data_IF_036652987286
#
_entry.id   IF_036652987286
#
_cell.length_a   1.000
_cell.length_b   1.000
_cell.length_c   1.000
_cell.angle_alpha   90.00
_cell.angle_beta   90.00
_cell.angle_gamma   90.00
#
_symmetry.space_group_name_H-M   'P 1'
#
loop_
_entity.id
_entity.type
_entity.pdbx_description
1 polymer ?
#
# COMPACT_ATOMS: atom_id res chain seq x y z
N UNK A 1 -63.75 21.02 25.73
CA UNK A 1 -63.15 21.91 27.08
C UNK A 1 -61.67 21.47 27.10
N UNK A 2 -60.61 22.32 27.13
CA UNK A 2 -59.39 21.83 27.77
C UNK A 2 -58.52 20.82 27.11
N UNK A 3 -57.89 21.10 25.66
CA UNK A 3 -56.13 20.80 25.89
C UNK A 3 -55.47 20.36 26.72
N UNK A 4 -54.31 19.04 26.58
CA UNK A 4 -53.31 19.43 26.80
C UNK A 4 -52.18 18.78 26.05
N UNK A 5 -50.99 19.21 25.62
CA UNK A 5 -50.15 19.27 24.78
C UNK A 5 -48.75 17.92 24.63
N UNK A 6 -48.54 18.03 24.00
CA UNK A 6 -46.44 17.71 23.64
C UNK A 6 -46.39 16.11 24.46
N UNK A 7 -45.42 15.49 23.42
CA UNK A 7 -44.17 15.92 22.63
C UNK A 7 -44.19 15.24 21.39
N UNK A 8 -43.20 15.76 20.26
CA UNK A 8 -42.64 15.46 19.17
C UNK A 8 -41.56 14.57 20.07
N UNK A 9 -40.39 13.55 19.42
CA UNK A 9 -39.25 13.45 18.84
C UNK A 9 -39.27 12.29 18.03
N UNK A 10 -38.81 11.92 16.80
CA UNK A 10 -38.43 11.39 15.52
C UNK A 10 -37.05 11.20 15.64
N UNK A 11 -37.07 9.88 15.18
CA UNK A 11 -35.46 10.00 15.00
C UNK A 11 -35.64 8.84 13.63
N UNK A 12 -35.05 9.72 12.54
CA UNK A 12 -35.02 8.84 11.37
C UNK A 12 -33.32 8.45 11.31
N UNK A 13 -32.80 7.12 11.39
CA UNK A 13 -31.32 6.69 11.33
C UNK A 13 -31.23 6.88 9.83
N UNK A 14 -30.42 8.21 9.39
CA UNK A 14 -29.72 7.54 8.38
C UNK A 14 -28.58 6.76 8.64
N UNK A 15 -28.24 5.55 8.53
CA UNK A 15 -27.33 4.73 8.26
C UNK A 15 -26.36 5.18 7.46
N UNK A 16 -25.62 6.13 7.19
CA UNK A 16 -24.45 6.04 6.40
C UNK A 16 -23.67 4.77 6.33
N UNK A 17 -23.46 4.44 4.88
CA UNK A 17 -22.52 3.22 4.61
C UNK A 17 -21.36 4.05 4.59
N UNK A 18 -20.45 3.59 5.33
CA UNK A 18 -18.85 3.94 4.65
C UNK A 18 -18.44 3.29 4.12
N UNK A 19 -17.75 3.97 3.15
CA UNK A 19 -17.46 3.25 2.15
C UNK A 19 -16.12 2.48 2.47
N UNK A 20 -16.31 1.42 2.35
CA UNK A 20 -15.15 0.45 2.62
C UNK A 20 -14.01 0.85 2.14
N UNK A 21 -13.48 1.77 2.48
CA UNK A 21 -11.98 1.76 1.67
C UNK A 21 -11.14 0.23 1.56
N UNK A 22 -11.91 -0.20 -0.16
CA UNK A 22 -10.31 -1.14 0.30
C UNK A 22 -8.97 -0.42 0.13
N UNK A 23 -8.57 -1.06 1.12
CA UNK A 23 -7.07 -1.26 1.22
C UNK A 23 -6.41 -1.86 -0.17
N UNK A 24 -6.03 -1.43 -1.25
CA UNK A 24 -5.31 -2.52 -1.74
C UNK A 24 -3.89 -2.65 -1.52
N UNK A 25 -4.01 -4.63 -1.45
CA UNK A 25 -2.55 -4.51 -0.92
C UNK A 25 -1.64 -4.02 -1.81
N UNK A 26 -0.85 -3.14 -2.36
CA UNK A 26 -0.42 -2.82 -3.13
C UNK A 26 0.86 -3.54 -3.29
N UNK A 27 1.00 -4.06 -4.08
CA UNK A 27 2.41 -4.66 -4.95
C UNK A 27 3.45 -4.40 -4.08
N UNK A 28 4.03 -5.07 -3.50
CA UNK A 28 5.42 -5.04 -2.49
C UNK A 28 5.93 -3.51 -2.88
N UNK A 29 5.54 -2.35 -2.37
CA UNK A 29 6.30 -1.03 -2.73
C UNK A 29 7.13 -0.37 -1.76
N UNK A 30 8.04 0.20 -2.64
CA UNK A 30 8.92 0.93 -2.00
C UNK A 30 9.03 2.33 -2.12
N UNK A 31 8.14 3.08 -1.62
CA UNK A 31 8.18 5.38 -2.29
C UNK A 31 9.26 5.48 -1.96
N UNK A 32 10.31 5.24 -1.02
CA UNK A 32 11.12 5.92 -0.05
C UNK A 32 12.26 5.30 -0.08
N UNK A 33 13.31 5.87 0.61
CA UNK A 33 14.47 5.81 0.71
C UNK A 33 14.84 4.47 1.92
N UNK A 34 14.97 3.43 1.82
CA UNK A 34 14.94 2.27 3.11
C UNK A 34 13.43 1.89 2.94
N UNK A 35 12.37 2.31 2.23
CA UNK A 35 11.64 1.32 2.19
C UNK A 35 10.09 1.90 2.63
N UNK A 36 9.25 1.07 2.98
CA UNK A 36 7.89 1.46 4.15
C UNK A 36 8.63 2.13 4.93
N UNK A 37 9.04 1.32 5.97
CA UNK A 37 9.78 1.31 7.28
C UNK A 37 11.29 2.55 7.64
N UNK A 38 11.47 2.89 6.32
CA UNK A 38 12.70 3.16 6.26
C UNK A 38 14.03 2.65 6.79
N UNK A 39 13.98 1.40 7.14
CA UNK A 39 15.16 0.18 8.03
C UNK A 39 15.71 -1.03 6.85
N UNK A 40 14.98 -0.62 5.25
CA UNK A 40 16.72 -1.59 4.42
C UNK A 40 15.78 -2.54 4.35
N UNK A 41 14.56 -3.30 4.76
CA UNK A 41 13.99 -4.32 5.35
C UNK A 41 12.65 -4.52 4.50
N UNK A 42 13.17 -5.78 3.36
CA UNK A 42 11.81 -6.53 2.58
C UNK A 42 11.25 -7.83 3.46
N UNK A 43 9.85 -7.36 3.61
CA UNK A 43 9.06 -8.59 4.31
C UNK A 43 9.16 -9.86 3.13
N UNK A 44 9.70 -10.49 3.06
CA UNK A 44 10.44 -11.28 1.95
C UNK A 44 10.93 -13.31 2.59
N UNK A 45 10.42 -14.35 1.96
CA UNK A 45 11.10 -15.59 1.86
C UNK A 45 12.75 -15.38 1.86
N UNK A 46 13.11 -16.09 2.69
CA UNK A 46 14.85 -16.03 2.88
C UNK A 46 15.53 -16.02 1.97
N UNK A 47 16.05 -15.37 1.32
CA UNK A 47 17.58 -15.43 0.18
C UNK A 47 18.26 -16.32 0.48
N UNK A 48 18.52 -17.50 -0.55
CA UNK A 48 19.00 -18.88 -0.30
C UNK A 48 20.46 -18.28 -0.03
N UNK A 49 21.20 -19.34 0.33
CA UNK A 49 22.88 -18.81 1.20
C UNK A 49 23.82 -19.01 0.04
N UNK A 50 23.72 -20.04 -0.90
CA UNK A 50 24.58 -20.11 -1.90
C UNK A 50 23.26 -20.11 -3.53
N UNK A 51 24.48 -19.62 -4.45
CA UNK A 51 23.52 -19.59 -5.97
C UNK A 51 23.95 -21.03 -6.42
N UNK A 52 23.45 -21.71 -7.60
CA UNK A 52 23.91 -22.88 -8.31
C UNK A 52 24.97 -22.06 -9.29
N UNK A 53 26.00 -22.65 -10.30
CA UNK A 53 26.83 -22.08 -11.30
C UNK A 53 26.06 -21.01 -12.03
N UNK A 54 24.93 -21.02 -12.08
CA UNK A 54 24.33 -19.66 -13.35
C UNK A 54 23.65 -19.19 -12.88
N UNK A 55 23.29 -18.53 -11.45
CA UNK A 55 22.89 -17.33 -10.10
C UNK A 55 21.45 -17.84 -10.96
N UNK A 56 20.81 -17.01 -10.17
CA UNK A 56 19.39 -16.25 -10.41
C UNK A 56 19.46 -16.05 -11.86
N UNK A 57 18.02 -15.96 -12.31
CA UNK A 57 17.52 -15.66 -13.87
C UNK A 57 17.76 -14.18 -14.08
N UNK A 58 18.31 -13.84 -14.64
CA UNK A 58 18.11 -12.30 -15.10
C UNK A 58 16.68 -11.98 -15.72
N UNK A 59 15.60 -11.33 -15.19
CA UNK A 59 14.56 -10.35 -15.67
C UNK A 59 14.38 -9.89 -16.52
N UNK A 60 15.22 -8.63 -16.47
CA UNK A 60 15.16 -7.36 -17.46
C UNK A 60 16.74 -7.02 -16.70
N UNK A 61 17.02 -5.89 -17.83
CA UNK A 61 17.84 -4.76 -17.94
C UNK A 61 17.43 -3.77 -18.70
N UNK A 62 18.05 -2.67 -17.81
CA UNK A 62 18.03 -1.21 -19.11
C UNK A 62 19.15 -0.55 -18.48
N UNK A 63 19.36 0.60 -19.76
CA UNK A 63 20.55 1.46 -19.60
C UNK A 63 19.84 2.76 -18.67
N UNK A 64 20.38 3.22 -17.57
CA UNK A 64 19.94 4.49 -16.60
C UNK A 64 21.08 5.54 -16.77
N UNK A 65 22.18 5.76 -17.45
CA UNK A 65 22.65 6.51 -17.88
C UNK A 65 23.87 7.06 -16.82
N UNK A 66 24.39 8.14 -16.25
CA UNK A 66 24.91 8.65 -15.63
C UNK A 66 24.84 8.31 -13.67
N UNK A 67 23.22 8.21 -13.21
CA UNK A 67 22.50 7.60 -12.00
C UNK A 67 22.97 7.95 -10.87
N UNK A 68 22.06 9.46 -10.49
CA UNK A 68 22.19 10.32 -9.31
C UNK A 68 21.63 9.42 -7.91
N UNK A 69 20.42 8.35 -8.53
CA UNK A 69 19.07 8.65 -7.62
C UNK A 69 18.93 7.29 -6.91
N UNK A 70 18.05 6.42 -5.90
CA UNK A 70 17.89 5.56 -5.86
C UNK A 70 16.89 4.94 -6.40
N UNK A 71 16.66 4.22 -6.58
CA UNK A 71 15.17 3.09 -7.49
C UNK A 71 14.50 3.42 -6.37
N UNK A 72 12.85 3.72 -7.31
CA UNK A 72 12.03 3.48 -6.11
C UNK A 72 10.78 2.75 -7.35
N UNK A 73 10.24 1.54 -6.37
CA UNK A 73 9.09 1.11 -6.82
C UNK A 73 7.91 1.87 -6.54
N UNK A 74 6.58 2.43 -7.66
CA UNK A 74 5.21 2.02 -7.27
C UNK A 74 4.43 1.56 -8.19
N UNK A 75 3.72 0.72 -7.29
CA UNK A 75 3.02 -0.46 -7.79
C UNK A 75 3.97 -1.08 -9.47
N UNK A 76 3.50 -1.48 -10.28
CA UNK A 76 4.26 -2.00 -11.30
C UNK A 76 5.24 -0.98 -12.23
N UNK A 77 5.21 0.22 -11.64
CA UNK A 77 6.60 1.25 -11.91
C UNK A 77 7.53 1.74 -11.51
N UNK A 78 8.56 1.41 -11.94
CA UNK A 78 10.14 1.84 -11.85
C UNK A 78 10.65 3.26 -12.02
N UNK A 79 10.89 4.44 -11.13
CA UNK A 79 11.34 5.42 -11.36
C UNK A 79 12.92 5.79 -10.41
#
# INVERSE_FOLDING_TARGET
VIVKHSRVVGTVALLATPWLVQVQELPAQWPQLGGPDRNYQVDSAPLADEWRSGGPPRLWSRPLGEGYSSVVVAGETLV
#
